data_IF_035753325236
#
_entry.id   IF_035753325236
#
_cell.length_a   1.000
_cell.length_b   1.000
_cell.length_c   1.000
_cell.angle_alpha   90.00
_cell.angle_beta   90.00
_cell.angle_gamma   90.00
#
_symmetry.space_group_name_H-M   'P 1'
#
loop_
_entity.id
_entity.type
_entity.pdbx_description
1 polymer ?
#
# COMPACT_ATOMS: atom_id res chain seq x y z
N UNK A 1 68.36 13.95 43.44
CA UNK A 1 67.40 13.34 43.06
C UNK A 1 66.23 14.29 42.78
N UNK A 2 65.85 14.49 41.53
CA UNK A 2 64.72 15.50 40.95
C UNK A 2 63.42 14.53 40.48
N UNK A 3 62.25 14.11 41.06
CA UNK A 3 61.49 12.82 40.14
C UNK A 3 60.59 13.72 39.61
N UNK A 4 60.82 14.23 38.54
CA UNK A 4 59.53 14.30 37.75
C UNK A 4 57.83 13.62 37.87
N UNK A 5 56.87 14.22 38.21
CA UNK A 5 55.71 13.54 37.86
C UNK A 5 54.49 13.87 36.80
N UNK A 6 54.65 13.25 35.91
CA UNK A 6 54.29 13.24 34.77
C UNK A 6 52.67 13.09 34.99
N UNK A 7 51.93 14.75 34.70
CA UNK A 7 50.32 14.81 34.64
C UNK A 7 49.63 14.05 33.01
N UNK A 8 49.23 13.09 33.29
CA UNK A 8 48.51 12.61 32.32
C UNK A 8 47.36 13.11 32.23
N UNK A 9 46.99 14.40 31.32
CA UNK A 9 45.42 14.91 31.17
C UNK A 9 44.52 13.80 29.99
N UNK A 10 43.26 13.61 31.03
CA UNK A 10 42.57 12.89 30.09
C UNK A 10 41.50 13.43 29.21
N UNK A 11 41.15 13.43 28.03
CA UNK A 11 40.71 14.49 27.66
C UNK A 11 39.62 13.75 27.17
N UNK A 12 38.19 13.83 27.75
CA UNK A 12 37.24 13.34 27.49
C UNK A 12 36.70 14.20 26.38
N UNK A 13 36.47 13.20 25.47
CA UNK A 13 35.64 13.65 23.71
C UNK A 13 33.96 13.41 24.34
N UNK A 14 33.36 14.19 24.44
CA UNK A 14 32.33 14.03 24.57
C UNK A 14 31.69 14.25 23.45
N UNK A 15 30.66 12.81 23.07
CA UNK A 15 29.76 12.43 21.94
C UNK A 15 28.39 13.44 22.21
N UNK A 16 28.82 14.34 21.30
CA UNK A 16 27.66 15.41 20.91
C UNK A 16 26.35 14.32 20.37
N UNK A 17 26.05 13.76 20.87
CA UNK A 17 24.17 12.74 19.88
C UNK A 17 24.01 13.63 19.27
N UNK A 18 24.04 13.70 18.31
CA UNK A 18 22.96 14.47 17.14
C UNK A 18 21.37 14.24 17.41
N UNK A 19 20.98 14.85 18.30
CA UNK A 19 19.30 14.64 18.36
C UNK A 19 18.57 14.97 16.82
N UNK A 20 18.29 13.76 16.20
CA UNK A 20 17.26 14.13 15.17
C UNK A 20 15.94 14.44 16.08
N UNK A 21 15.41 15.56 15.28
CA UNK A 21 14.41 15.90 15.55
C UNK A 21 13.01 14.87 15.23
N UNK A 22 12.36 14.88 15.94
CA UNK A 22 11.61 13.54 15.43
C UNK A 22 10.41 13.68 14.55
N UNK A 23 10.47 12.95 13.48
CA UNK A 23 9.98 13.14 12.66
C UNK A 23 8.30 13.16 12.60
N UNK A 24 7.33 14.17 11.76
CA UNK A 24 5.93 14.04 12.20
C UNK A 24 5.61 12.57 11.81
N UNK A 25 4.92 11.76 12.25
CA UNK A 25 4.27 10.75 11.61
C UNK A 25 3.29 10.56 10.90
N UNK A 26 3.29 9.67 9.56
CA UNK A 26 1.93 10.31 8.62
C UNK A 26 1.54 8.81 8.20
N UNK A 27 0.12 8.79 7.61
CA UNK A 27 -0.37 7.30 7.72
C UNK A 27 -1.23 7.60 5.99
N UNK A 28 -1.05 6.96 4.61
CA UNK A 28 -1.53 7.30 3.80
C UNK A 28 -2.53 5.76 3.49
N UNK A 29 -3.78 5.58 3.24
CA UNK A 29 -4.28 4.14 2.75
C UNK A 29 -5.09 4.33 1.68
N UNK A 30 -5.16 3.28 0.69
CA UNK A 30 -6.11 3.33 -0.19
C UNK A 30 -7.11 2.01 -0.03
N UNK A 31 -8.06 1.96 -0.36
CA UNK A 31 -8.78 0.98 -0.19
C UNK A 31 -9.63 0.27 -2.02
N UNK A 32 -9.20 1.17 -2.79
CA UNK A 32 -9.09 0.38 -4.49
C UNK A 32 -9.40 1.77 -5.66
N UNK A 33 -8.74 1.77 -6.33
CA UNK A 33 -9.46 2.30 -7.20
C UNK A 33 -10.19 2.44 -8.21
N UNK A 34 -11.48 2.78 -9.38
CA UNK A 34 -12.30 2.45 -9.71
C UNK A 34 -13.67 2.47 -9.74
N UNK A 35 -13.51 3.48 -8.61
CA UNK A 35 -15.34 3.81 -7.65
C UNK A 35 -15.63 4.15 -8.65
N UNK A 36 -17.64 3.89 -8.96
CA UNK A 36 -18.04 4.77 -10.04
C UNK A 36 -19.27 5.18 -9.13
N UNK A 37 -19.65 6.63 -9.36
CA UNK A 37 -20.19 7.33 -8.40
C UNK A 37 -22.07 7.26 -8.30
N UNK A 38 -22.30 6.79 -9.27
CA UNK A 38 -23.93 6.41 -9.43
C UNK A 38 -23.94 4.93 -8.86
N UNK A 39 -22.99 4.31 -8.99
CA UNK A 39 -23.35 2.75 -8.58
C UNK A 39 -22.86 2.75 -7.12
N UNK A 40 -22.60 4.12 -5.98
CA UNK A 40 -22.87 3.63 -4.75
C UNK A 40 -23.83 4.50 -4.06
N UNK A 41 -24.18 3.26 -2.86
CA UNK A 41 -25.44 3.86 -1.80
C UNK A 41 -25.20 4.29 -0.88
N UNK A 42 -25.71 5.45 -0.22
CA UNK A 42 -25.56 6.11 1.03
C UNK A 42 -24.98 5.06 1.90
N UNK A 43 -25.33 3.70 2.03
CA UNK A 43 -25.07 2.88 3.29
C UNK A 43 -23.66 2.44 2.76
N UNK A 44 -23.35 1.97 1.40
CA UNK A 44 -22.34 1.50 1.42
C UNK A 44 -21.50 2.29 1.70
N UNK A 45 -21.17 4.02 0.86
CA UNK A 45 -20.90 5.14 0.96
C UNK A 45 -19.92 5.04 2.23
N UNK A 46 -21.24 5.07 4.04
CA UNK A 46 -21.26 4.85 4.97
C UNK A 46 -20.38 4.13 5.71
N UNK A 47 -20.21 2.54 5.16
CA UNK A 47 -19.80 1.42 5.76
C UNK A 47 -18.40 1.57 4.95
N UNK A 48 -18.24 1.93 3.84
CA UNK A 48 -16.65 2.32 3.38
C UNK A 48 -15.72 3.48 4.41
N UNK A 49 -16.52 4.69 4.36
CA UNK A 49 -15.86 6.11 5.03
C UNK A 49 -15.36 4.98 6.63
N UNK A 50 -16.14 4.50 6.92
CA UNK A 50 -16.17 3.46 8.56
C UNK A 50 -14.97 3.06 8.51
N UNK A 51 -15.28 1.89 7.66
CA UNK A 51 -14.03 0.95 7.63
C UNK A 51 -12.38 2.11 7.32
N UNK A 52 -12.98 2.68 6.68
CA UNK A 52 -11.17 3.77 5.92
C UNK A 52 -10.96 4.35 7.39
N UNK A 53 -11.48 4.94 8.03
CA UNK A 53 -11.52 5.31 9.32
C UNK A 53 -10.95 4.60 10.24
N UNK A 54 -11.50 3.31 10.44
CA UNK A 54 -10.91 2.45 11.22
C UNK A 54 -9.08 1.67 10.97
N UNK A 55 -9.04 1.84 9.57
CA UNK A 55 -8.03 1.55 9.08
C UNK A 55 -6.70 2.29 9.87
N UNK A 56 -7.37 3.88 9.12
CA UNK A 56 -6.55 5.09 9.77
C UNK A 56 -5.62 4.98 11.31
N UNK A 57 -7.45 4.95 12.04
CA UNK A 57 -6.91 5.15 13.38
C UNK A 57 -5.93 3.80 14.06
N UNK A 58 -6.43 2.38 13.45
CA UNK A 58 -5.53 1.70 14.07
C UNK A 58 -3.92 1.28 13.55
N UNK A 59 -3.96 1.96 12.30
CA UNK A 59 -2.89 1.89 11.79
C UNK A 59 -1.53 3.13 12.31
N UNK A 60 -2.35 4.20 12.39
CA UNK A 60 -1.98 5.26 12.82
C UNK A 60 -1.62 5.16 14.75
N UNK A 61 -2.42 4.44 15.48
CA UNK A 61 -2.16 4.18 16.66
C UNK A 61 -0.79 3.40 17.09
N UNK A 62 -0.35 2.78 15.80
CA UNK A 62 0.89 1.91 16.40
C UNK A 62 2.02 2.88 15.72
N UNK A 63 1.94 4.38 15.18
CA UNK A 63 3.12 5.22 14.83
C UNK A 63 3.03 6.00 16.52
N UNK A 64 1.96 6.45 16.82
CA UNK A 64 1.65 6.95 18.22
C UNK A 64 2.47 6.26 18.95
N UNK A 65 2.77 5.16 19.43
CA UNK A 65 3.25 4.26 20.46
C UNK A 65 4.47 4.19 19.72
N UNK A 66 5.42 5.50 18.92
CA UNK A 66 6.88 4.92 18.62
C UNK A 66 7.23 3.45 18.01
N UNK A 67 6.22 2.84 17.11
CA UNK A 67 6.47 1.61 16.85
C UNK A 67 7.04 1.99 15.28
N UNK A 68 7.56 1.22 14.48
CA UNK A 68 8.21 1.08 13.13
C UNK A 68 6.99 1.65 12.24
N UNK A 69 7.51 1.90 10.74
CA UNK A 69 6.27 2.20 10.05
C UNK A 69 5.71 1.14 9.44
N UNK A 70 5.87 0.01 9.46
CA UNK A 70 5.66 -1.45 9.21
C UNK A 70 4.53 -1.95 9.99
N UNK A 71 4.64 -1.74 11.27
CA UNK A 71 3.42 -1.84 12.07
C UNK A 71 2.31 -1.28 11.74
N UNK A 72 2.42 0.18 11.22
CA UNK A 72 1.05 1.05 11.15
C UNK A 72 0.62 0.16 9.64
N UNK A 73 1.45 0.23 8.52
CA UNK A 73 0.87 -0.48 7.04
C UNK A 73 0.44 -1.68 7.66
N UNK A 74 0.69 -3.05 8.36
CA UNK A 74 0.49 -3.94 8.73
C UNK A 74 -0.94 -3.68 9.05
N UNK A 75 -1.12 -3.12 10.55
CA UNK A 75 -2.51 -2.81 11.07
C UNK A 75 -3.45 -2.43 10.40
N UNK A 76 -2.75 -1.17 9.80
CA UNK A 76 -3.98 -0.79 8.26
C UNK A 76 -4.63 -1.65 7.22
N UNK A 77 -3.73 -1.96 6.89
CA UNK A 77 -4.12 -3.44 5.94
C UNK A 77 -4.86 -4.30 6.47
N UNK A 78 -4.54 -4.86 7.38
CA UNK A 78 -5.61 -5.99 8.31
C UNK A 78 -6.75 -5.89 8.30
N UNK A 79 -6.94 -4.68 8.60
CA UNK A 79 -8.50 -4.23 8.96
C UNK A 79 -9.55 -3.69 7.62
N UNK A 80 -8.53 -4.10 6.79
CA UNK A 80 -8.88 -3.79 5.49
C UNK A 80 -9.68 -5.14 4.65
N UNK A 81 -8.39 -5.98 5.08
CA UNK A 81 -8.26 -7.86 4.01
C UNK A 81 -9.62 -7.90 5.18
N UNK A 82 -10.26 -7.40 6.78
CA UNK A 82 -11.03 -7.82 7.45
C UNK A 82 -12.42 -7.41 6.76
N UNK A 83 -12.45 -6.46 6.26
CA UNK A 83 -13.82 -5.65 6.10
C UNK A 83 -14.16 -6.32 4.00
N UNK A 84 -15.53 -6.90 4.16
CA UNK A 84 -16.18 -7.02 3.49
C UNK A 84 -16.25 -5.98 2.02
N UNK A 85 -16.26 -5.05 2.54
CA UNK A 85 -16.78 -3.92 1.13
C UNK A 85 -14.60 -3.62 0.39
N UNK A 86 -13.95 -4.26 0.69
CA UNK A 86 -12.46 -3.97 -0.37
C UNK A 86 -12.44 -5.09 -1.09
N UNK A 87 -11.89 -5.42 -2.05
CA UNK A 87 -11.08 -6.63 -2.57
C UNK A 87 -9.92 -6.87 -1.86
N UNK A 88 -9.79 -7.50 -0.82
CA UNK A 88 -8.60 -7.75 -0.66
C UNK A 88 -8.91 -8.49 0.77
N UNK A 89 -8.13 -9.95 0.93
CA UNK A 89 -8.71 -10.80 2.26
C UNK A 89 -10.58 -11.39 2.24
N UNK A 90 -11.01 -10.69 3.06
CA UNK A 90 -12.98 -11.26 2.91
C UNK A 90 -13.26 -10.74 1.97
N UNK A 91 -13.43 -9.43 0.98
CA UNK A 91 -13.76 -9.30 0.44
C UNK A 91 -13.56 -9.12 -1.33
N UNK A 92 -12.39 -10.29 -1.36
CA UNK A 92 -11.69 -10.54 -2.47
C UNK A 92 -12.28 -11.23 -3.52
N UNK A 93 -12.14 -10.60 -4.91
CA UNK A 93 -13.57 -11.12 -6.29
C UNK A 93 -12.73 -12.56 -6.60
N UNK A 94 -13.73 -12.83 -7.60
CA UNK A 94 -13.04 -14.44 -7.67
C UNK A 94 -12.67 -14.24 -8.62
N UNK A 95 -12.13 -15.77 -9.33
CA UNK A 95 -11.37 -16.18 -10.41
C UNK A 95 -12.73 -17.07 -11.15
N UNK A 96 -12.12 -16.63 -12.27
CA UNK A 96 -12.82 -17.56 -13.35
C UNK A 96 -13.78 -18.93 -13.02
N UNK A 97 -12.95 -19.92 -12.14
CA UNK A 97 -13.55 -21.31 -11.40
C UNK A 97 -14.33 -21.01 -10.64
N UNK A 98 -14.59 -19.32 -9.84
CA UNK A 98 -15.36 -19.25 -8.89
C UNK A 98 -14.18 -19.78 -7.59
N UNK A 99 -12.72 -19.30 -7.68
CA UNK A 99 -12.17 -19.01 -6.15
C UNK A 99 -11.80 -18.30 -5.72
N UNK A 100 -11.25 -17.65 -4.59
CA UNK A 100 -10.70 -16.63 -4.41
C UNK A 100 -8.94 -16.76 -4.42
N UNK A 101 -8.35 -16.18 -5.00
CA UNK A 101 -7.21 -15.98 -4.58
C UNK A 101 -6.35 -14.91 -4.29
N UNK A 102 -5.33 -14.80 -3.57
CA UNK A 102 -4.98 -13.57 -2.77
C UNK A 102 -3.78 -13.42 -2.71
N UNK A 103 -3.35 -12.37 -3.10
CA UNK A 103 -1.83 -11.43 -3.26
C UNK A 103 -1.85 -10.53 -2.58
N UNK A 104 -0.37 -10.43 -1.49
CA UNK A 104 0.14 -9.47 -0.86
C UNK A 104 1.65 -9.05 -0.70
N UNK A 105 2.16 -7.90 -1.09
CA UNK A 105 3.33 -7.39 -0.59
C UNK A 105 3.49 -6.50 1.12
N UNK A 106 4.60 -6.29 1.32
CA UNK A 106 5.41 -5.13 1.81
C UNK A 106 6.87 -5.08 1.97
N UNK A 107 7.52 -3.89 2.10
CA UNK A 107 8.30 -3.32 2.02
C UNK A 107 8.66 -2.60 3.45
N UNK A 108 9.89 -2.89 4.06
CA UNK A 108 10.44 -1.55 4.47
C UNK A 108 11.65 -0.91 4.03
N UNK A 109 11.62 0.25 3.65
CA UNK A 109 12.27 1.43 3.24
C UNK A 109 13.85 1.50 3.92
N UNK A 110 14.00 1.55 4.90
CA UNK A 110 15.11 1.50 5.49
C UNK A 110 15.99 0.61 5.24
N UNK A 111 15.37 -0.84 5.46
CA UNK A 111 16.41 -1.80 5.04
C UNK A 111 16.61 -2.39 3.67
N UNK A 112 15.22 -2.33 3.16
CA UNK A 112 14.95 -2.31 1.46
C UNK A 112 14.22 -4.15 1.69
N UNK A 113 14.75 -4.47 3.63
CA UNK A 113 13.79 -6.05 3.28
C UNK A 113 12.24 -5.85 2.74
N UNK A 114 11.73 -7.15 1.90
CA UNK A 114 10.77 -7.26 1.37
C UNK A 114 10.12 -8.79 1.54
N UNK A 115 8.74 -8.69 1.86
CA UNK A 115 7.94 -10.09 1.57
C UNK A 115 6.95 -9.99 0.78
N UNK A 116 6.41 -10.99 0.13
CA UNK A 116 5.26 -10.92 -0.60
C UNK A 116 4.76 -12.68 -0.81
N UNK A 117 3.74 -12.78 -1.13
CA UNK A 117 2.96 -13.77 -1.20
C UNK A 117 1.94 -13.87 -2.70
N UNK A 118 1.50 -14.95 -3.12
CA UNK A 118 0.85 -14.95 -4.27
C UNK A 118 -0.06 -16.42 -4.65
N UNK A 119 -1.17 -16.17 -4.86
CA UNK A 119 -1.92 -17.18 -4.85
C UNK A 119 -2.12 -18.31 -3.74
N UNK A 120 -2.92 -17.36 -2.84
CA UNK A 120 -2.96 -18.11 -1.56
C UNK A 120 -4.45 -18.12 -1.32
N UNK A 121 -5.21 -19.32 -1.27
CA UNK A 121 -6.86 -19.06 -0.67
C UNK A 121 -6.75 -19.74 0.33
N UNK A 122 -6.32 -19.70 1.54
CA UNK A 122 -6.78 -19.73 2.82
C UNK A 122 -5.94 -18.68 4.10
N UNK A 123 -5.06 -18.19 3.67
CA UNK A 123 -4.63 -17.56 4.49
C UNK A 123 -5.47 -16.20 5.20
N UNK A 124 -5.94 -16.41 6.40
CA UNK A 124 -7.27 -14.79 6.48
C UNK A 124 -6.58 -13.52 6.18
N UNK A 125 -5.33 -13.46 6.58
CA UNK A 125 -4.91 -12.19 6.30
C UNK A 125 -3.87 -12.20 5.63
N UNK A 126 -3.78 -11.89 4.24
CA UNK A 126 -2.21 -12.13 3.28
C UNK A 126 -1.18 -11.17 3.59
N UNK A 127 -1.09 -10.30 4.64
CA UNK A 127 -0.59 -8.67 4.59
C UNK A 127 0.39 -9.83 6.07
N UNK A 128 -0.18 -10.49 6.78
CA UNK A 128 0.56 -11.22 7.65
C UNK A 128 1.49 -12.22 7.78
N UNK A 129 1.51 -13.12 6.34
CA UNK A 129 2.19 -13.36 5.69
C UNK A 129 3.20 -13.01 4.42
N UNK A 130 2.94 -12.08 4.11
CA UNK A 130 4.13 -11.29 3.09
C UNK A 130 4.92 -10.96 4.72
N UNK A 131 4.85 -10.25 5.41
CA UNK A 131 5.46 -9.89 6.64
C UNK A 131 5.95 -10.98 7.51
N UNK A 132 5.76 -12.05 7.12
CA UNK A 132 6.35 -13.43 7.71
C UNK A 132 7.38 -13.93 6.79
N UNK A 133 7.48 -13.58 5.46
CA UNK A 133 7.99 -14.20 4.93
C UNK A 133 9.31 -13.28 4.73
N UNK A 134 9.30 -11.69 4.75
CA UNK A 134 10.25 -11.11 4.88
C UNK A 134 10.80 -11.26 6.23
N UNK A 135 10.31 -11.39 7.45
CA UNK A 135 10.98 -11.09 8.78
C UNK A 135 11.67 -12.49 9.11
N UNK A 136 11.06 -13.78 8.72
CA UNK A 136 11.55 -15.29 9.02
C UNK A 136 11.99 -16.14 7.92
N UNK A 137 11.91 -15.71 6.57
CA UNK A 137 12.27 -16.66 5.74
C UNK A 137 13.67 -16.02 5.07
N UNK A 138 14.65 -17.18 4.01
CA UNK A 138 15.29 -16.15 3.08
C UNK A 138 15.03 -15.60 2.25
N UNK A 139 13.70 -15.76 1.83
CA UNK A 139 12.78 -15.82 0.40
C UNK A 139 12.18 -14.20 0.22
N UNK A 140 12.18 -13.51 -0.52
CA UNK A 140 11.53 -12.56 -0.89
C UNK A 140 9.79 -12.65 -1.41
N UNK A 141 9.36 -14.01 -2.16
CA UNK A 141 7.86 -14.02 -2.69
C UNK A 141 8.09 -15.70 -2.33
N UNK A 142 6.83 -16.07 -2.32
CA UNK A 142 6.29 -17.50 -1.60
C UNK A 142 4.66 -17.39 -2.58
N UNK A 143 4.48 -18.21 -2.60
CA UNK A 143 3.30 -18.85 -3.77
C UNK A 143 2.74 -19.97 -3.14
N UNK A 144 1.35 -20.24 -3.75
CA UNK A 144 0.02 -21.00 -3.70
C UNK A 144 0.51 -22.14 -2.39
N UNK A 145 0.24 -23.09 -2.46
CA UNK A 145 -0.13 -24.23 -1.34
C UNK A 145 1.66 -24.26 -0.71
N UNK A 146 2.67 -23.70 -1.16
CA UNK A 146 3.73 -23.86 -0.17
C UNK A 146 4.11 -22.37 0.54
N UNK A 147 3.47 -21.40 0.32
CA UNK A 147 3.15 -20.29 0.50
C UNK A 147 2.04 -20.36 1.70
N UNK A 148 1.20 -21.59 2.65
CA UNK A 148 0.38 -21.79 2.95
C UNK A 148 0.51 -22.75 3.48
N UNK A 149 1.27 -23.52 3.46
CA UNK A 149 2.18 -24.20 4.31
C UNK A 149 3.28 -23.69 5.41
N UNK A 150 4.16 -22.64 4.59
CA UNK A 150 4.92 -21.73 5.38
C UNK A 150 4.01 -20.72 6.16
N UNK A 151 2.46 -20.73 6.19
CA UNK A 151 1.67 -19.61 7.17
C UNK A 151 1.09 -20.81 8.36
N UNK A 152 1.25 -21.57 8.05
CA UNK A 152 1.08 -23.20 8.81
C UNK A 152 2.23 -22.89 9.80
N UNK A 153 3.43 -22.85 9.61
CA UNK A 153 4.65 -23.15 9.88
C UNK A 153 5.11 -21.88 11.09
N UNK A 154 4.55 -20.39 10.63
CA UNK A 154 4.64 -19.43 11.32
C UNK A 154 3.50 -18.65 12.22
N UNK A 155 2.38 -20.18 12.08
CA UNK A 155 1.32 -19.97 13.03
C UNK A 155 0.57 -19.05 12.54
N UNK A 156 0.48 -18.45 11.36
CA UNK A 156 -0.55 -17.43 10.65
C UNK A 156 -1.95 -18.36 10.29
N UNK A 157 -3.01 -17.32 10.60
CA UNK A 157 -4.48 -18.09 10.97
C UNK A 157 -4.77 -18.37 9.16
N UNK A 158 -4.94 -20.04 9.02
CA UNK A 158 -5.59 -20.22 8.07
C UNK A 158 -6.97 -20.56 8.52
N UNK A 159 -8.04 -20.38 7.37
CA UNK A 159 -9.28 -20.29 7.27
C UNK A 159 -10.15 -21.31 6.10
N UNK A 160 -11.33 -21.68 6.34
CA UNK A 160 -11.87 -22.18 4.92
C UNK A 160 -12.23 -21.09 4.07
N UNK A 161 -12.02 -21.19 2.65
CA UNK A 161 -12.85 -21.07 1.79
C UNK A 161 -13.60 -20.12 1.64
N UNK A 162 -14.61 -20.40 2.20
CA UNK A 162 -15.85 -20.16 2.21
C UNK A 162 -15.99 -19.04 2.77
N UNK A 163 -14.80 -18.46 4.43
CA UNK A 163 -14.51 -16.94 4.16
C UNK A 163 -14.13 -15.95 3.72
N UNK A 164 -13.84 -15.98 2.32
CA UNK A 164 -13.83 -15.08 1.84
C UNK A 164 -14.92 -15.01 1.05
N UNK A 165 -15.93 -15.38 0.50
CA UNK A 165 -17.03 -15.47 -0.30
C UNK A 165 -17.81 -14.40 -0.04
N UNK A 166 -18.02 -13.37 -0.67
CA UNK A 166 -19.25 -12.61 -1.04
C UNK A 166 -20.26 -12.97 -1.46
N UNK A 167 -21.62 -12.33 -1.17
CA UNK A 167 -22.89 -12.26 -2.38
C UNK A 167 -22.82 -11.23 -3.32
N UNK A 168 -22.15 -9.89 -3.03
CA UNK A 168 -21.77 -9.01 -3.94
C UNK A 168 -20.42 -9.24 -5.10
N UNK A 169 -19.58 -10.42 -4.48
CA UNK A 169 -18.72 -10.79 -5.81
C UNK A 169 -18.92 -12.05 -6.28
N UNK A 170 -19.72 -12.24 -5.80
CA UNK A 170 -19.96 -13.68 -6.64
C UNK A 170 -21.13 -12.88 -7.62
N UNK A 171 -21.94 -12.30 -7.62
CA UNK A 171 -22.98 -11.52 -8.41
C UNK A 171 -21.45 -10.95 -9.74
N UNK A 172 -21.24 -10.39 -9.33
CA UNK A 172 -19.72 -9.45 -9.87
C UNK A 172 -19.31 -10.78 -10.95
N UNK A 173 -18.92 -12.22 -10.49
CA UNK A 173 -18.09 -12.94 -11.18
C UNK A 173 -19.51 -13.66 -12.49
N UNK A 174 -20.91 -13.72 -11.91
CA UNK A 174 -21.65 -14.10 -12.18
C UNK A 174 -22.25 -13.32 -13.89
N UNK A 175 -21.85 -12.03 -13.47
CA UNK A 175 -22.14 -11.21 -14.32
C UNK A 175 -21.17 -10.92 -15.45
N UNK A 176 -19.69 -10.90 -15.03
CA UNK A 176 -19.08 -11.07 -15.85
C UNK A 176 -18.58 -12.18 -16.83
N UNK A 177 -19.08 -14.04 -16.43
CA UNK A 177 -19.15 -15.02 -16.93
C UNK A 177 -20.24 -14.66 -18.05
N UNK A 178 -21.30 -13.99 -18.13
CA UNK A 178 -22.45 -13.46 -18.99
C UNK A 178 -22.21 -12.73 -20.21
N UNK A 179 -21.00 -11.72 -19.78
CA UNK A 179 -20.44 -10.77 -20.61
C UNK A 179 -19.64 -11.71 -21.28
N UNK A 180 -19.33 -12.29 -21.80
CA UNK A 180 -17.62 -12.98 -21.71
C UNK A 180 -18.57 -13.91 -22.94
N UNK A 181 -19.25 -14.61 -22.29
CA UNK A 181 -20.28 -15.63 -23.32
C UNK A 181 -20.63 -15.01 -24.49
N UNK A 182 -21.61 -13.90 -24.32
CA UNK A 182 -22.16 -12.76 -25.04
C UNK A 182 -21.04 -11.90 -26.60
N UNK A 183 -19.91 -12.43 -25.81
CA UNK A 183 -18.69 -11.58 -27.22
C UNK A 183 -17.99 -12.10 -27.86
N UNK A 184 -17.55 -12.16 -29.01
CA UNK A 184 -17.38 -12.76 -30.51
C UNK A 184 -15.76 -13.18 -30.14
N UNK A 185 -15.22 -13.87 -30.47
CA UNK A 185 -14.08 -14.25 -30.31
C UNK A 185 -12.89 -13.16 -30.43
N UNK A 186 -13.21 -12.23 -30.96
CA UNK A 186 -12.24 -11.22 -31.29
C UNK A 186 -12.48 -10.08 -30.64
N UNK A 187 -13.56 -9.97 -30.03
CA UNK A 187 -13.69 -8.62 -29.32
C UNK A 187 -12.36 -8.56 -28.39
N UNK A 188 -12.30 -6.52 -28.49
CA UNK A 188 -11.35 -6.03 -27.65
C UNK A 188 -11.47 -6.50 -25.92
N UNK A 189 -10.38 -7.13 -25.63
CA UNK A 189 -10.23 -7.39 -24.09
C UNK A 189 -11.11 -5.91 -23.60
N UNK A 190 -12.21 -6.08 -22.89
CA UNK A 190 -13.30 -5.13 -22.59
C UNK A 190 -12.37 -4.74 -21.50
N UNK A 191 -12.53 -3.57 -20.98
CA UNK A 191 -12.34 -2.59 -20.30
C UNK A 191 -12.57 -3.36 -18.99
N UNK A 192 -11.31 -3.76 -18.12
CA UNK A 192 -11.04 -4.76 -17.02
C UNK A 192 -12.09 -4.03 -15.64
N UNK A 193 -13.50 -4.55 -15.39
CA UNK A 193 -14.19 -3.82 -14.89
C UNK A 193 -13.86 -4.41 -13.34
N UNK A 194 -13.59 -3.58 -12.39
CA UNK A 194 -14.06 -4.08 -10.88
C UNK A 194 -12.58 -4.23 -10.82
N UNK A 195 -11.48 -3.30 -10.28
CA UNK A 195 -10.23 -3.33 -9.72
C UNK A 195 -11.09 -2.99 -8.18
N UNK A 196 -9.74 -2.89 -7.46
CA UNK A 196 -9.49 -2.61 -5.96
C UNK A 196 -9.01 -3.64 -5.15
N UNK A 197 -8.19 -2.61 -4.67
CA UNK A 197 -6.90 -3.25 -3.89
C UNK A 197 -7.02 -2.60 -2.56
N UNK A 198 -5.92 -3.06 -1.76
CA UNK A 198 -6.15 -2.24 -0.81
C UNK A 198 -4.41 -2.05 -0.33
N UNK A 199 -4.41 -0.71 0.25
CA UNK A 199 -2.97 0.05 0.39
C UNK A 199 -2.62 0.48 1.80
N UNK A 200 -1.04 0.69 2.18
CA UNK A 200 -0.91 1.50 2.99
C UNK A 200 0.27 1.97 2.85
N UNK A 201 1.30 2.81 3.27
CA UNK A 201 2.11 3.83 2.89
C UNK A 201 2.41 4.62 4.72
N UNK A 202 3.54 4.54 5.01
CA UNK A 202 3.53 4.72 6.51
C UNK A 202 5.15 5.61 6.87
N UNK A 203 5.43 6.51 7.24
CA UNK A 203 6.56 7.47 7.74
C UNK A 203 6.50 7.49 9.51
N UNK A 204 7.38 6.86 10.22
CA UNK A 204 7.61 6.92 11.20
C UNK A 204 8.03 7.96 12.11
N UNK A 205 8.67 7.76 13.58
CA UNK A 205 9.00 8.86 14.28
C UNK A 205 10.60 9.17 13.91
N UNK A 206 11.15 7.98 13.52
CA UNK A 206 12.73 7.75 12.88
C UNK A 206 12.89 7.98 11.53
N UNK A 207 11.88 8.38 11.02
CA UNK A 207 12.01 8.97 9.48
C UNK A 207 12.18 7.51 8.54
N UNK A 208 11.76 6.11 9.26
CA UNK A 208 11.55 5.29 8.47
C UNK A 208 9.93 5.37 7.36
N UNK A 209 10.15 4.93 6.15
CA UNK A 209 9.12 4.84 5.26
C UNK A 209 8.61 3.25 5.60
N UNK A 210 7.49 2.74 4.94
CA UNK A 210 7.32 1.03 4.54
C UNK A 210 5.76 1.42 4.10
N UNK A 211 6.03 0.36 2.83
CA UNK A 211 4.58 0.18 1.73
C UNK A 211 3.95 -0.92 2.27
N UNK A 212 2.58 -1.42 2.01
CA UNK A 212 2.02 -2.91 1.57
C UNK A 212 1.21 -2.65 1.15
N UNK A 213 0.80 -3.68 0.15
CA UNK A 213 -0.61 -4.27 -0.65
C UNK A 213 -0.90 -5.11 -0.55
N UNK A 214 -2.14 -5.56 -0.65
CA UNK A 214 -2.99 -6.58 -0.75
C UNK A 214 -4.67 -6.47 -1.39
N UNK A 215 -4.72 -7.76 -2.23
CA UNK A 215 -5.72 -8.24 -3.15
C UNK A 215 -6.06 -9.24 -3.31
N UNK A 216 -7.36 -9.22 -4.36
CA UNK A 216 -7.95 -10.21 -4.82
C UNK A 216 -7.74 -10.37 -6.02
N UNK A 217 -6.92 -9.49 -6.73
CA UNK A 217 -7.17 -9.36 -7.64
C UNK A 217 -8.03 -8.74 -8.41
N UNK A 218 -8.10 -9.12 -10.06
CA UNK A 218 -9.19 -8.49 -10.73
C UNK A 218 -10.19 -9.92 -11.07
N UNK A 219 -11.81 -9.56 -10.75
CA UNK A 219 -12.61 -10.16 -11.56
C UNK A 219 -12.50 -11.24 -12.76
N UNK A 220 -12.95 -12.76 -12.25
CA UNK A 220 -12.97 -13.57 -13.74
C UNK A 220 -11.52 -14.15 -14.03
N UNK A 221 -10.08 -13.45 -13.56
CA UNK A 221 -8.72 -14.20 -13.43
C UNK A 221 -9.04 -15.61 -14.05
N UNK A 222 -7.99 -15.83 -14.77
CA UNK A 222 -7.62 -17.10 -15.13
C UNK A 222 -6.06 -17.26 -14.58
N UNK A 223 -5.74 -19.04 -14.98
CA UNK A 223 -5.00 -19.37 -15.44
C UNK A 223 -3.62 -18.42 -14.07
N UNK A 224 -4.22 -18.56 -13.11
CA UNK A 224 -3.66 -18.17 -11.87
C UNK A 224 -2.81 -16.97 -12.48
N UNK A 225 -3.63 -15.86 -12.73
CA UNK A 225 -3.51 -14.32 -12.83
C UNK A 225 -2.78 -13.80 -11.55
N UNK A 226 -1.60 -13.41 -11.61
CA UNK A 226 -0.88 -12.50 -10.59
C UNK A 226 -1.26 -11.02 -10.95
N UNK A 227 -1.27 -10.01 -10.81
CA UNK A 227 -1.21 -8.36 -10.53
C UNK A 227 0.20 -7.69 -9.86
N UNK A 228 0.09 -6.65 -10.02
CA UNK A 228 1.15 -5.72 -9.43
C UNK A 228 1.49 -6.01 -8.38
N UNK A 229 0.34 -5.85 -7.43
CA UNK A 229 0.27 -5.76 -5.97
C UNK A 229 1.19 -6.48 -5.24
N UNK A 230 1.64 -8.27 -5.41
CA UNK A 230 3.00 -8.44 -4.83
C UNK A 230 4.05 -8.38 -5.63
N UNK A 231 4.15 -7.78 -6.83
CA UNK A 231 5.84 -7.52 -7.39
C UNK A 231 5.91 -6.33 -6.57
N UNK A 232 7.45 -6.42 -6.03
CA UNK A 232 7.94 -5.23 -5.53
C UNK A 232 8.46 -4.48 -6.70
N UNK A 233 8.31 -3.30 -7.14
CA UNK A 233 8.58 -2.28 -7.22
C UNK A 233 7.30 -1.62 -8.52
N UNK A 234 6.34 -2.86 -8.72
CA UNK A 234 5.25 -2.26 -9.37
C UNK A 234 4.22 -2.19 -8.59
N UNK A 235 3.47 -2.64 -7.59
CA UNK A 235 2.29 -2.48 -7.17
C UNK A 235 2.87 -2.29 -5.58
N UNK A 236 4.02 -2.82 -4.85
CA UNK A 236 4.46 -2.17 -3.70
C UNK A 236 5.84 -1.69 -3.78
N UNK A 237 5.95 -0.42 -2.97
CA UNK A 237 8.16 -0.20 -3.26
C UNK A 237 7.75 0.65 -1.99
N UNK A 238 9.31 0.56 -1.13
CA UNK A 238 9.75 1.72 -0.44
C UNK A 238 11.19 1.66 -0.08
N UNK A 239 11.69 3.09 0.03
CA UNK A 239 13.49 3.38 -0.03
C UNK A 239 13.10 4.11 1.22
N UNK A 240 14.56 4.50 1.90
CA UNK A 240 14.39 5.45 2.44
C UNK A 240 13.93 6.73 2.05
N UNK A 241 13.73 7.23 0.66
CA UNK A 241 13.03 8.71 0.25
C UNK A 241 12.03 8.34 -0.21
N UNK A 242 11.11 6.96 -0.48
CA UNK A 242 9.63 7.01 -1.01
C UNK A 242 9.26 5.68 -0.51
N UNK A 243 7.54 5.94 -0.67
CA UNK A 243 6.83 4.86 -0.27
C UNK A 243 5.91 5.04 -1.23
N UNK A 244 5.44 3.80 -2.18
CA UNK A 244 4.25 3.72 -2.91
C UNK A 244 3.49 2.70 -2.50
N UNK A 245 2.37 2.89 -2.68
CA UNK A 245 1.44 1.57 -2.94
C UNK A 245 0.40 1.82 -3.98
N UNK A 246 0.00 0.72 -5.45
CA UNK A 246 -0.35 1.09 -6.46
C UNK A 246 -1.52 0.05 -6.49
N UNK A 247 -3.08 0.68 -7.12
CA UNK A 247 -4.60 0.22 -7.13
C UNK A 247 -4.62 0.21 -8.54
N UNK A 248 -5.26 -0.45 -9.20
CA UNK A 248 -5.27 -0.41 -10.83
C UNK A 248 -5.24 -1.42 -11.76
N UNK A 249 -5.17 -1.51 -13.13
CA UNK A 249 -4.56 -2.76 -13.91
C UNK A 249 -3.49 -2.93 -14.13
N UNK A 250 -3.27 -4.09 -13.64
CA UNK A 250 -2.16 -4.08 -13.18
C UNK A 250 -0.97 -4.88 -13.76
N UNK A 251 -1.20 -5.04 -15.31
CA UNK A 251 -0.42 -5.45 -16.37
C UNK A 251 0.10 -4.44 -16.82
N UNK A 252 -0.34 -2.95 -16.61
CA UNK A 252 0.31 -1.80 -16.74
C UNK A 252 1.56 -1.74 -15.91
N UNK A 253 0.96 -1.43 -14.62
CA UNK A 253 1.90 -0.62 -13.66
C UNK A 253 2.79 -2.52 -13.38
N UNK A 254 3.17 -3.48 -13.44
CA UNK A 254 3.74 -4.50 -13.95
C UNK A 254 5.08 -4.02 -14.52
N UNK A 255 4.40 -3.94 -16.06
CA UNK A 255 5.37 -3.01 -17.47
C UNK A 255 6.00 -1.69 -17.00
N UNK A 256 5.47 -0.91 -16.04
CA UNK A 256 6.37 0.30 -16.11
C UNK A 256 6.86 0.30 -14.78
N UNK A 257 7.26 -1.20 -13.60
CA UNK A 257 7.79 -0.92 -12.66
C UNK A 257 6.97 0.19 -11.78
N UNK A 258 5.97 0.64 -11.89
CA UNK A 258 5.18 2.01 -11.33
C UNK A 258 5.59 2.19 -9.76
N UNK A 259 5.39 1.44 -8.83
CA UNK A 259 5.91 2.30 -8.04
C UNK A 259 7.15 2.32 -7.52
N UNK A 260 8.19 1.61 -8.43
CA UNK A 260 9.29 1.91 -8.44
C UNK A 260 9.69 3.22 -9.20
N UNK A 261 9.18 3.30 -9.97
CA UNK A 261 9.68 4.73 -11.33
C UNK A 261 9.85 5.77 -10.20
N UNK A 262 7.78 5.86 -10.05
CA UNK A 262 7.80 7.21 -9.22
C UNK A 262 8.76 7.42 -7.96
N UNK A 263 9.39 5.91 -7.32
CA UNK A 263 10.49 6.58 -6.29
C UNK A 263 11.64 6.74 -7.07
N UNK A 264 12.00 6.55 -7.78
CA UNK A 264 13.20 6.43 -8.63
C UNK A 264 13.31 8.19 -8.88
N UNK A 265 12.37 8.75 -9.63
CA UNK A 265 11.65 10.14 -9.72
C UNK A 265 12.22 11.10 -8.52
N UNK A 266 11.44 10.55 -7.84
CA UNK A 266 11.63 11.43 -6.54
C UNK A 266 13.44 11.54 -5.58
N UNK A 267 13.87 9.92 -5.47
CA UNK A 267 15.00 9.83 -4.89
C UNK A 267 16.28 9.79 -5.86
N UNK A 268 15.66 10.16 -7.50
CA UNK A 268 17.23 9.71 -7.97
C UNK A 268 17.19 10.83 -8.84
N UNK A 269 16.32 11.63 -9.36
CA UNK A 269 15.59 12.70 -9.96
C UNK A 269 15.69 14.08 -9.72
N UNK A 270 15.53 14.22 -8.11
CA UNK A 270 14.87 14.96 -7.06
C UNK A 270 13.74 15.99 -7.74
N UNK A 271 12.70 15.02 -8.70
CA UNK A 271 11.45 15.19 -8.95
C UNK A 271 10.68 15.28 -7.97
N UNK A 272 9.40 16.45 -7.90
CA UNK A 272 8.82 16.31 -6.22
C UNK A 272 7.90 15.52 -6.86
N UNK A 273 7.53 14.65 -5.21
CA UNK A 273 7.14 13.54 -5.29
C UNK A 273 5.35 13.57 -5.85
N UNK A 274 4.35 14.78 -5.76
CA UNK A 274 3.94 15.16 -6.14
C UNK A 274 3.41 14.89 -7.79
N UNK A 275 4.46 15.74 -8.46
CA UNK A 275 4.79 15.75 -9.70
C UNK A 275 5.01 14.08 -9.95
N UNK A 276 5.65 13.39 -9.67
CA UNK A 276 6.46 12.08 -10.01
C UNK A 276 5.28 11.37 -10.08
N UNK A 277 4.32 10.92 -9.01
CA UNK A 277 3.20 10.67 -9.02
C UNK A 277 2.02 10.65 -10.19
N UNK A 278 2.31 12.07 -10.53
CA UNK A 278 1.07 12.08 -11.25
C UNK A 278 1.65 11.88 -12.70
N UNK A 279 3.30 12.50 -12.65
CA UNK A 279 3.39 11.70 -14.21
C UNK A 279 3.21 10.08 -14.70
N UNK A 280 3.23 9.29 -13.92
CA UNK A 280 3.24 7.79 -14.01
C UNK A 280 2.07 7.83 -13.76
N UNK A 281 1.23 7.88 -12.94
CA UNK A 281 -0.22 7.36 -12.80
C UNK A 281 -1.18 7.69 -14.12
N UNK A 282 -0.84 9.83 -13.92
CA UNK A 282 -1.93 10.21 -14.98
C UNK A 282 -1.65 10.68 -16.26
N UNK A 283 -0.59 10.37 -17.30
CA UNK A 283 0.36 10.32 -18.17
C UNK A 283 0.43 8.97 -18.48
N UNK A 284 1.77 8.38 -17.94
CA UNK A 284 2.52 7.26 -19.00
C UNK A 284 1.02 5.84 -18.60
N UNK A 285 0.65 5.55 -17.34
CA UNK A 285 -0.12 4.64 -17.44
C UNK A 285 -1.21 4.67 -18.40
N UNK A 286 -1.88 5.73 -18.49
CA UNK A 286 -3.05 6.32 -19.63
C UNK A 286 -2.58 5.84 -21.08
N UNK A 287 -0.99 6.43 -21.09
CA UNK A 287 -0.51 6.60 -22.59
C UNK A 287 -0.47 5.10 -23.02
N UNK A 288 -0.68 4.09 -22.34
CA UNK A 288 -0.74 2.70 -22.63
C UNK A 288 -2.12 1.77 -22.83
N UNK A 289 -3.08 2.24 -22.56
CA UNK A 289 -4.29 2.50 -21.95
C UNK A 289 -4.78 1.54 -20.69
N UNK A 290 -4.00 2.23 -20.00
CA UNK A 290 -4.09 1.45 -18.19
C UNK A 290 -4.75 2.51 -17.32
N UNK A 291 -5.53 2.00 -16.32
CA UNK A 291 -5.85 3.38 -15.37
C UNK A 291 -5.76 2.79 -14.29
N UNK A 292 -6.13 3.41 -13.21
CA UNK A 292 -6.09 3.59 -11.30
C UNK A 292 -5.47 4.28 -10.66
N UNK A 293 -4.86 4.33 -9.40
CA UNK A 293 -4.09 4.88 -8.87
C UNK A 293 -2.86 4.40 -8.05
N UNK A 294 -2.37 5.59 -7.45
CA UNK A 294 -1.50 4.88 -6.21
C UNK A 294 -1.30 6.13 -4.85
N UNK A 295 -1.16 5.63 -3.74
CA UNK A 295 -0.72 6.74 -2.99
C UNK A 295 0.84 6.47 -3.21
N UNK A 296 1.34 7.61 -2.21
CA UNK A 296 2.55 7.91 -2.25
C UNK A 296 3.15 8.87 -1.04
N UNK A 297 4.60 8.82 -0.44
CA UNK A 297 4.57 9.20 0.60
C UNK A 297 6.09 9.36 0.61
N UNK A 298 6.82 10.79 1.20
CA UNK A 298 8.35 10.52 0.60
C UNK A 298 9.03 10.74 2.32
N UNK A 299 9.84 11.23 2.35
CA UNK A 299 11.14 11.01 3.56
C UNK A 299 10.61 12.49 4.42
N UNK A 300 10.11 13.45 4.08
CA UNK A 300 9.52 14.87 4.24
C UNK A 300 8.27 14.75 4.90
N UNK A 301 7.12 13.96 4.61
CA UNK A 301 5.89 13.52 4.96
C UNK A 301 5.15 14.44 3.76
N UNK A 302 5.54 14.86 2.37
CA UNK A 302 4.56 14.98 1.50
C UNK A 302 3.91 13.11 1.69
N UNK A 303 2.63 13.99 0.85
CA UNK A 303 1.48 12.73 0.69
C UNK A 303 1.19 13.38 -1.13
N UNK A 304 0.82 12.26 -1.70
CA UNK A 304 0.42 12.22 -3.00
C UNK A 304 -0.36 11.21 -3.34
N UNK A 305 -1.52 11.24 -4.24
CA UNK A 305 -2.88 10.69 -4.34
C UNK A 305 -3.22 10.42 -5.27
N UNK A 306 -2.33 10.72 -6.44
CA UNK A 306 -2.66 10.28 -8.49
C UNK A 306 -3.59 9.62 -8.58
N UNK A 307 -5.08 9.37 -9.79
CA UNK A 307 -5.81 8.73 -9.84
C UNK A 307 -6.09 8.98 -11.17
N UNK A 308 -6.75 8.50 -11.99
CA UNK A 308 -7.43 8.43 -13.34
C UNK A 308 -8.72 7.67 -13.85
N UNK A 309 -9.26 7.29 -12.48
CA UNK A 309 -10.12 6.71 -12.63
C UNK A 309 -11.61 7.95 -11.64
N UNK A 310 -12.97 7.09 -12.01
CA UNK A 310 -13.84 8.43 -11.87
C UNK A 310 -13.73 8.15 -10.24
N UNK A 311 -13.26 7.38 -8.63
CA UNK A 311 -12.98 7.77 -7.78
C UNK A 311 -11.82 6.01 -6.86
N UNK A 312 -11.66 7.03 -6.54
CA UNK A 312 -10.39 5.84 -5.52
C UNK A 312 -10.95 6.20 -3.64
N UNK A 313 -11.16 5.07 -2.89
CA UNK A 313 -11.18 5.05 -2.03
C UNK A 313 -9.68 5.51 -1.55
N UNK A 314 -9.78 6.41 -0.64
CA UNK A 314 -8.63 6.89 0.13
C UNK A 314 -8.62 7.62 0.97
N UNK A 315 -7.57 7.54 2.57
CA UNK A 315 -7.46 8.30 3.08
C UNK A 315 -6.02 8.54 4.08
N UNK A 316 -5.82 9.33 4.93
CA UNK A 316 -4.98 9.98 5.52
C UNK A 316 -5.00 10.44 6.91
N UNK A 317 -4.12 10.29 7.64
CA UNK A 317 -2.78 11.12 8.74
C UNK A 317 -1.97 11.95 8.35
N UNK A 318 -2.17 13.09 8.65
CA UNK A 318 -0.81 13.74 8.25
C UNK A 318 -0.38 14.49 9.61
N UNK A 319 0.33 15.60 9.82
CA UNK A 319 0.41 16.26 10.92
C UNK A 319 -0.55 17.08 11.95
N UNK A 320 -1.44 16.71 11.14
CA UNK A 320 -3.00 16.76 12.13
C UNK A 320 -3.03 16.17 13.27
N UNK A 321 -2.71 14.82 13.12
CA UNK A 321 -3.71 13.72 13.52
C UNK A 321 -4.77 13.30 13.41
N UNK A 322 -5.33 13.62 12.21
CA UNK A 322 -6.86 13.62 12.51
C UNK A 322 -7.14 12.82 11.23
N UNK A 323 -7.94 11.77 11.10
CA UNK A 323 -8.41 11.08 10.23
C UNK A 323 -9.13 11.58 9.48
N UNK A 324 -8.76 11.55 7.35
CA UNK A 324 -9.25 12.27 6.61
C UNK A 324 -9.80 10.66 5.48
N UNK A 325 -10.96 11.28 4.83
CA UNK A 325 -11.57 10.03 4.15
C UNK A 325 -11.91 10.72 2.84
N UNK A 326 -12.00 10.24 1.73
CA UNK A 326 -12.20 10.77 0.58
C UNK A 326 -12.29 9.48 -0.35
N UNK A 327 -13.46 9.59 -1.25
CA UNK A 327 -13.99 8.78 -2.51
C UNK A 327 -14.01 9.33 -3.79
N UNK A 328 -14.28 10.66 -4.24
CA UNK A 328 -14.84 11.17 -5.33
C UNK A 328 -13.54 12.12 -5.26
N UNK A 329 -13.39 12.38 -6.98
CA UNK A 329 -12.30 13.29 -7.18
C UNK A 329 -12.61 15.03 -7.42
N UNK A 330 -13.65 15.02 -6.82
CA UNK A 330 -14.03 16.73 -6.43
C UNK A 330 -13.98 16.83 -4.66
N UNK A 331 -13.84 15.82 -3.97
CA UNK A 331 -13.30 15.79 -2.47
C UNK A 331 -11.56 16.09 -2.33
N UNK A 332 -11.32 16.35 -1.32
CA UNK A 332 -10.07 16.77 -0.90
C UNK A 332 -9.18 15.71 -0.97
N UNK A 333 -7.98 15.45 -1.43
CA UNK A 333 -6.85 14.83 -2.23
C UNK A 333 -6.12 14.75 -1.19
N UNK A 334 -5.67 15.34 -0.16
CA UNK A 334 -4.76 15.56 0.87
C UNK A 334 -3.21 16.25 0.43
N UNK A 335 -3.43 16.83 -0.74
CA UNK A 335 -2.15 17.59 -0.88
C UNK A 335 -1.46 18.47 -0.80
N UNK A 336 -2.74 19.43 0.33
CA UNK A 336 -2.60 20.57 0.77
C UNK A 336 -0.77 20.53 1.48
N UNK A 337 -0.56 21.61 0.74
CA UNK A 337 1.37 21.76 1.18
C UNK A 337 1.11 22.27 2.63
N UNK A 338 1.69 21.22 3.01
CA UNK A 338 2.23 21.67 4.65
C UNK A 338 3.37 22.84 4.30
N UNK A 339 2.65 23.87 5.32
CA UNK A 339 3.25 25.66 5.67
C UNK A 339 4.68 24.97 5.71
N UNK A 340 5.69 25.85 4.90
CA UNK A 340 6.87 25.62 4.47
C UNK A 340 7.56 25.76 6.51
N UNK A 341 8.82 25.17 6.39
CA UNK A 341 9.22 25.38 7.51
C UNK A 341 9.88 26.88 8.30
N UNK A 342 9.38 27.04 9.08
CA UNK A 342 9.74 28.62 8.65
C UNK A 342 11.33 29.02 9.29
N UNK A 343 11.58 29.84 7.89
CA UNK A 343 12.94 30.10 7.81
C UNK A 343 13.38 30.52 9.41
N UNK A 344 14.21 29.55 9.28
CA UNK A 344 14.95 30.15 10.61
C UNK A 344 15.78 31.87 11.14
N UNK A 345 14.95 32.78 11.24
CA UNK A 345 15.56 34.07 11.33
C UNK A 345 16.95 34.13 11.66
N UNK A 346 17.85 34.08 11.16
CA UNK A 346 19.39 34.22 11.00
C UNK A 346 19.56 35.59 12.05
N UNK A 347 19.39 35.91 13.25
CA UNK A 347 19.99 36.53 13.92
C UNK A 347 21.39 37.32 13.93
N UNK A 348 21.25 39.01 13.57
CA UNK A 348 22.42 39.35 12.90
C UNK A 348 23.86 39.10 13.61
#
# INVERSE_FOLDING_TARGET
MKSHRLFVALATLGIAGMSHAATTPVLVIHGGAGVIKRDMTPAKEKAVRTAMTLALQNGYAQLKAGKPALDAVTAAITVLEDDPNFNAGKGAVFTHDGKNELDAAIMDGFTLRAGSVADVQRVKNPILLARAVMEHSPHVMLAGIGAEEFAKEQGITLVDPAYFRTEERWQQLQKALKEDAAKQPHADVGTAKHFGTVGAVALDVQGHLAAGTSTGGMTDKRWGRIGDSPIIGAGTYANSGCAVSGTGWGEYYIRTVAAHEICMKVTQMRVPLKRSAAEVINQEIPSMGGNGGAIALDADGHIAIPFNTDGMYRGWIGADGVPHVAIYGDEDDGTAELPAPAESAAQP
#
